data_IF_489106438510
#
_entry.id   IF_489106438510
#
_cell.length_a   1.000
_cell.length_b   1.000
_cell.length_c   1.000
_cell.angle_alpha   90.00
_cell.angle_beta   90.00
_cell.angle_gamma   90.00
#
_symmetry.space_group_name_H-M   'P 1'
#
loop_
_entity.id
_entity.type
_entity.pdbx_description
1 polymer ?
#
# COMPACT_ATOMS: atom_id res chain seq x y z
N UNK A 1 -0.26 -20.92 -1.56
CA UNK A 1 0.27 -19.90 -1.43
C UNK A 1 0.46 -19.33 0.06
N UNK A 2 1.61 -19.79 0.58
CA UNK A 2 2.39 -19.16 1.77
C UNK A 2 1.87 -18.25 2.14
N UNK A 3 1.14 -17.50 2.89
CA UNK A 3 0.75 -16.19 3.26
C UNK A 3 2.43 -15.98 3.96
N UNK A 4 2.55 -14.57 3.62
CA UNK A 4 3.96 -13.83 4.06
C UNK A 4 3.14 -13.27 5.15
N UNK A 5 3.40 -13.95 6.24
CA UNK A 5 3.59 -13.50 7.84
C UNK A 5 4.78 -12.55 7.83
N UNK A 6 4.73 -11.39 7.38
CA UNK A 6 6.35 -10.28 7.55
C UNK A 6 5.49 -9.74 9.02
N UNK A 7 6.74 -10.57 10.03
CA UNK A 7 6.58 -9.59 11.58
C UNK A 7 8.37 -9.94 11.42
N UNK A 8 8.70 -8.64 11.96
CA UNK A 8 9.94 -7.82 12.49
C UNK A 8 11.28 -9.17 12.03
N UNK A 9 12.48 -8.53 11.80
CA UNK A 9 13.58 -8.59 12.71
C UNK A 9 14.05 -7.06 12.28
N UNK A 10 14.35 -6.44 13.60
CA UNK A 10 15.77 -4.91 13.30
C UNK A 10 16.91 -5.68 13.19
N UNK A 11 17.16 -5.21 12.27
CA UNK A 11 19.17 -4.70 12.33
C UNK A 11 19.41 -3.67 11.88
N UNK A 12 19.91 -3.06 12.82
CA UNK A 12 20.26 -1.14 12.59
C UNK A 12 22.01 -1.43 12.03
N UNK A 13 22.62 -0.64 11.28
CA UNK A 13 23.78 -0.72 10.40
C UNK A 13 24.32 0.67 10.37
N UNK A 14 25.78 1.14 10.98
CA UNK A 14 26.15 2.86 11.39
C UNK A 14 26.25 3.49 9.83
N UNK A 15 25.89 4.55 10.49
CA UNK A 15 25.76 6.05 9.59
C UNK A 15 27.71 5.88 8.97
N UNK A 16 27.39 5.78 7.60
CA UNK A 16 28.65 5.95 6.59
C UNK A 16 29.04 7.56 6.42
N UNK A 17 30.04 8.09 6.84
CA UNK A 17 30.76 9.41 6.72
C UNK A 17 29.85 10.11 5.81
N UNK A 18 30.09 11.52 6.31
CA UNK A 18 29.40 12.58 5.40
C UNK A 18 30.87 13.67 4.94
N UNK A 19 30.45 13.45 3.55
CA UNK A 19 31.30 14.14 2.49
C UNK A 19 30.83 15.27 2.15
N UNK A 20 31.39 16.46 2.14
CA UNK A 20 31.00 17.73 2.25
C UNK A 20 30.21 17.93 0.49
N UNK A 21 28.35 18.69 1.18
CA UNK A 21 27.54 18.65 0.00
C UNK A 21 27.83 19.92 -1.18
N UNK A 22 28.44 19.42 -2.39
CA UNK A 22 28.27 20.31 -3.18
C UNK A 22 26.94 20.75 -3.23
N UNK A 23 26.82 21.81 -4.23
CA UNK A 23 25.52 22.49 -4.50
C UNK A 23 24.73 21.71 -5.55
N UNK A 24 23.94 20.61 -5.01
CA UNK A 24 23.31 19.65 -6.25
C UNK A 24 22.06 21.01 -6.63
N UNK A 25 22.05 20.75 -8.02
CA UNK A 25 21.10 21.52 -8.51
C UNK A 25 19.64 21.21 -8.45
N UNK A 26 18.57 21.96 -8.44
CA UNK A 26 17.20 21.97 -7.66
C UNK A 26 16.68 20.92 -8.49
N UNK A 27 16.18 19.98 -7.70
CA UNK A 27 16.14 18.88 -8.55
C UNK A 27 13.68 18.83 -8.95
N UNK A 28 13.90 17.92 -10.09
CA UNK A 28 12.18 18.34 -10.32
C UNK A 28 11.39 18.10 -8.71
N UNK A 29 11.80 17.68 -8.27
CA UNK A 29 10.59 17.27 -7.27
C UNK A 29 9.82 15.65 -7.04
N UNK A 30 8.95 15.55 -6.31
CA UNK A 30 8.13 14.84 -6.66
C UNK A 30 7.05 15.36 -8.09
N UNK A 31 6.49 14.37 -8.58
CA UNK A 31 5.01 14.43 -9.53
C UNK A 31 4.34 14.63 -8.74
N UNK A 32 2.84 15.19 -9.03
CA UNK A 32 1.43 15.06 -8.53
C UNK A 32 1.39 13.97 -8.33
N UNK A 33 -0.05 13.41 -7.55
CA UNK A 33 -0.34 12.72 -7.55
C UNK A 33 -0.90 11.85 -8.44
N UNK A 34 -1.47 12.85 -9.72
CA UNK A 34 -2.21 12.06 -10.86
C UNK A 34 -1.09 11.37 -11.73
N UNK A 35 0.18 12.06 -11.62
CA UNK A 35 1.93 11.49 -12.44
C UNK A 35 2.36 10.47 -11.68
N UNK A 36 1.40 9.46 -10.60
CA UNK A 36 2.27 8.51 -9.65
C UNK A 36 1.64 7.39 -9.79
N UNK A 37 2.31 6.19 -10.31
CA UNK A 37 1.20 4.91 -10.23
C UNK A 37 2.48 3.87 -9.81
N UNK A 38 1.89 2.70 -9.50
CA UNK A 38 2.16 1.40 -8.81
C UNK A 38 2.70 0.28 -10.10
N UNK A 39 3.77 0.24 -10.32
CA UNK A 39 4.82 -0.86 -11.20
C UNK A 39 5.07 -1.94 -10.05
N UNK A 40 4.89 -3.11 -11.04
CA UNK A 40 5.28 -4.41 -10.69
C UNK A 40 6.47 -5.20 -11.83
N UNK A 41 7.16 -6.30 -11.51
CA UNK A 41 8.23 -6.82 -12.25
C UNK A 41 7.36 -7.84 -12.48
N UNK A 42 6.44 -7.93 -13.80
CA UNK A 42 5.88 -9.37 -13.85
C UNK A 42 6.86 -10.30 -14.93
N UNK A 43 7.26 -12.09 -14.53
CA UNK A 43 7.63 -12.45 -14.81
C UNK A 43 6.85 -13.56 -15.56
N UNK A 44 7.34 -13.85 -17.21
CA UNK A 44 6.14 -14.73 -17.84
C UNK A 44 6.75 -16.55 -17.75
N UNK A 45 7.92 -16.94 -16.69
CA UNK A 45 7.96 -18.01 -16.55
C UNK A 45 8.92 -18.82 -17.63
N UNK A 46 9.33 -17.92 -18.67
CA UNK A 46 10.17 -18.39 -19.67
C UNK A 46 11.47 -17.93 -19.73
N UNK A 47 11.92 -17.44 -17.99
CA UNK A 47 12.97 -16.44 -18.28
C UNK A 47 13.12 -14.76 -18.75
N UNK A 48 11.78 -14.86 -19.35
CA UNK A 48 11.23 -13.15 -19.63
C UNK A 48 10.60 -12.41 -18.98
N UNK A 49 11.02 -11.25 -18.58
CA UNK A 49 9.69 -10.77 -17.64
C UNK A 49 9.71 -8.89 -18.30
N UNK A 50 8.98 -8.14 -17.55
CA UNK A 50 8.50 -7.16 -17.89
C UNK A 50 8.22 -6.19 -16.98
N UNK A 51 8.71 -5.27 -16.31
CA UNK A 51 7.97 -4.43 -15.83
C UNK A 51 6.39 -3.93 -16.36
N UNK A 52 5.70 -3.51 -15.10
CA UNK A 52 3.96 -3.41 -16.08
C UNK A 52 3.58 -2.12 -15.02
N UNK A 53 2.93 -1.42 -15.40
CA UNK A 53 1.79 -0.69 -14.82
C UNK A 53 0.12 -1.02 -14.93
N UNK A 54 -0.65 -1.66 -14.02
CA UNK A 54 -1.36 -1.71 -13.83
C UNK A 54 -2.43 -0.60 -13.78
N UNK A 55 -3.27 -0.86 -14.96
CA UNK A 55 -4.05 -0.08 -14.76
C UNK A 55 -5.82 -0.06 -14.49
N UNK A 56 -6.09 -1.31 -15.16
CA UNK A 56 -7.42 -1.85 -14.73
C UNK A 56 -7.81 -3.10 -14.50
N UNK A 57 -9.45 -3.20 -13.97
CA UNK A 57 -9.60 -5.05 -13.87
C UNK A 57 -10.97 -4.98 -14.14
N UNK A 58 -11.39 -6.18 -14.89
CA UNK A 58 -12.69 -6.48 -14.79
C UNK A 58 -12.89 -7.82 -13.96
N UNK A 59 -14.19 -8.05 -13.63
CA UNK A 59 -14.54 -9.60 -13.64
C UNK A 59 -14.26 -10.31 -14.29
N UNK A 60 -14.04 -11.69 -14.80
CA UNK A 60 -13.34 -12.49 -15.67
C UNK A 60 -14.09 -13.70 -15.10
N UNK A 61 -15.13 -14.33 -16.31
CA UNK A 61 -16.00 -16.03 -16.22
C UNK A 61 -14.71 -16.41 -17.14
N UNK A 62 -14.28 -17.56 -16.34
CA UNK A 62 -13.85 -18.86 -16.99
C UNK A 62 -13.21 -19.41 -18.49
N UNK A 63 -12.03 -20.08 -18.17
CA UNK A 63 -11.84 -21.00 -19.02
C UNK A 63 -11.00 -20.49 -20.45
N UNK A 64 -11.07 -19.38 -20.84
CA UNK A 64 -10.52 -19.16 -22.48
C UNK A 64 -9.47 -17.86 -22.31
N UNK A 65 -9.18 -17.31 -21.19
CA UNK A 65 -7.97 -16.28 -20.92
C UNK A 65 -7.02 -17.05 -20.94
N UNK A 66 -5.98 -16.58 -21.36
CA UNK A 66 -4.45 -16.65 -21.11
C UNK A 66 -3.78 -16.41 -20.11
N UNK A 67 -3.31 -16.63 -19.80
CA UNK A 67 -2.66 -16.58 -18.48
C UNK A 67 -1.79 -14.59 -18.61
N UNK A 68 -1.14 -14.67 -19.54
CA UNK A 68 -0.81 -13.60 -19.84
C UNK A 68 -0.62 -12.91 -21.06
N UNK A 69 -0.62 -11.71 -21.96
CA UNK A 69 -1.09 -11.14 -23.57
C UNK A 69 -1.00 -10.40 -23.80
N UNK A 70 0.00 -9.69 -24.79
CA UNK A 70 -0.35 -8.00 -25.35
C UNK A 70 -1.22 -8.22 -26.23
N UNK A 71 -1.92 -7.00 -25.93
CA UNK A 71 -3.42 -6.96 -26.39
C UNK A 71 -3.23 -5.40 -27.19
N UNK A 72 -3.79 -5.67 -28.12
CA UNK A 72 -4.10 -4.03 -29.11
C UNK A 72 -4.86 -2.98 -28.49
N UNK A 73 -4.05 -1.60 -28.46
CA UNK A 73 -4.74 -0.46 -27.85
C UNK A 73 -6.40 -0.09 -27.43
N UNK A 74 -6.83 -0.62 -28.93
CA UNK A 74 -8.34 -1.12 -29.54
C UNK A 74 -8.65 -1.64 -28.44
N UNK A 75 -8.47 -2.81 -28.48
CA UNK A 75 -9.15 -3.99 -27.60
C UNK A 75 -9.02 -3.90 -25.81
N UNK A 76 -7.81 -3.10 -25.32
CA UNK A 76 -7.82 -2.58 -23.94
C UNK A 76 -9.32 -1.48 -24.13
N UNK A 77 -8.93 -0.36 -25.02
CA UNK A 77 -9.95 0.55 -24.69
C UNK A 77 -11.38 -0.04 -25.02
N UNK A 78 -11.59 -0.90 -25.46
CA UNK A 78 -12.83 -1.64 -25.40
C UNK A 78 -13.39 -2.60 -23.98
N UNK A 79 -12.70 -2.95 -23.55
CA UNK A 79 -12.70 -3.63 -21.93
C UNK A 79 -12.17 -2.14 -21.43
N UNK A 80 -12.39 -1.08 -21.35
CA UNK A 80 -12.94 -0.03 -19.94
C UNK A 80 -11.24 0.42 -20.22
N UNK A 81 -9.94 -0.57 -20.45
CA UNK A 81 -8.96 0.64 -19.28
C UNK A 81 -8.80 1.83 -20.30
N UNK A 82 -8.21 2.67 -19.38
CA UNK A 82 -7.86 3.95 -19.66
C UNK A 82 -6.59 4.22 -20.22
N UNK A 83 -6.34 5.34 -20.80
CA UNK A 83 -5.51 5.91 -21.63
C UNK A 83 -3.85 5.16 -20.74
N UNK A 84 -3.01 4.95 -21.51
CA UNK A 84 -1.51 5.04 -20.83
C UNK A 84 -0.90 5.63 -20.03
N UNK A 85 -0.35 6.06 -18.73
CA UNK A 85 0.47 7.57 -18.78
C UNK A 85 0.86 8.03 -19.68
N UNK A 86 0.81 9.53 -19.66
CA UNK A 86 1.62 10.04 -20.82
C UNK A 86 2.58 10.94 -20.40
N UNK A 87 3.61 11.97 -21.22
CA UNK A 87 4.87 12.38 -20.61
C UNK A 87 5.93 11.37 -20.57
N UNK A 88 7.20 11.70 -20.18
CA UNK A 88 8.35 11.22 -19.53
C UNK A 88 7.93 10.21 -18.20
N UNK A 89 7.86 9.29 -18.86
CA UNK A 89 7.93 8.17 -17.49
C UNK A 89 9.53 8.01 -16.83
N UNK A 90 9.36 7.62 -15.28
CA UNK A 90 10.84 7.50 -14.78
C UNK A 90 10.00 6.66 -13.44
N UNK A 91 11.08 4.94 -14.12
CA UNK A 91 10.47 4.24 -12.61
C UNK A 91 12.06 4.17 -11.68
N UNK A 92 11.22 4.24 -10.40
CA UNK A 92 11.83 4.59 -9.15
C UNK A 92 11.51 2.91 -8.59
N UNK A 93 12.35 2.33 -8.19
CA UNK A 93 12.77 1.56 -7.19
C UNK A 93 13.11 1.41 -5.77
N UNK A 94 13.32 0.47 -4.66
CA UNK A 94 13.46 1.20 -3.48
C UNK A 94 15.11 1.19 -3.36
N UNK A 95 16.00 0.42 -4.38
CA UNK A 95 16.98 0.33 -4.38
C UNK A 95 18.26 1.03 -5.47
N UNK A 96 17.33 1.60 -6.61
CA UNK A 96 17.66 1.76 -7.95
C UNK A 96 17.80 3.68 -8.21
N UNK A 97 18.57 4.08 -8.96
CA UNK A 97 18.68 5.34 -9.53
C UNK A 97 17.20 5.24 -10.52
N UNK A 98 17.04 6.49 -10.77
CA UNK A 98 15.48 6.35 -11.60
C UNK A 98 15.78 6.13 -12.90
N UNK A 99 15.14 5.12 -13.35
CA UNK A 99 15.64 4.86 -14.59
C UNK A 99 14.43 5.37 -15.66
N UNK A 100 14.28 5.79 -16.92
CA UNK A 100 13.46 6.45 -17.84
C UNK A 100 13.03 4.98 -18.42
N UNK A 101 12.05 4.91 -18.37
CA UNK A 101 11.13 4.38 -18.91
C UNK A 101 10.24 4.85 -20.51
N UNK A 102 9.56 4.10 -21.29
CA UNK A 102 8.72 4.27 -22.26
C UNK A 102 7.41 2.91 -21.98
N UNK A 103 6.07 3.71 -22.81
CA UNK A 103 5.51 2.76 -22.26
C UNK A 103 5.73 1.56 -23.93
N UNK A 104 5.32 0.53 -22.91
CA UNK A 104 5.30 -0.42 -24.53
C UNK A 104 3.71 -1.14 -24.78
N UNK A 105 3.34 -2.35 -25.07
CA UNK A 105 2.51 -2.73 -25.73
C UNK A 105 1.64 -2.90 -23.84
N UNK A 106 0.36 -2.80 -24.40
CA UNK A 106 -0.66 -3.03 -23.71
C UNK A 106 -0.91 -4.68 -23.42
N UNK A 107 -0.96 -4.74 -21.95
CA UNK A 107 -1.54 -6.38 -21.56
C UNK A 107 -2.64 -6.24 -20.92
N UNK A 108 -3.10 -7.77 -20.83
CA UNK A 108 -3.89 -8.50 -20.41
C UNK A 108 -3.12 -9.86 -19.35
N UNK A 109 -3.68 -9.66 -18.16
CA UNK A 109 -3.37 -10.93 -16.92
C UNK A 109 -4.09 -11.55 -16.37
N UNK A 110 -4.24 -12.81 -16.89
CA UNK A 110 -5.58 -13.67 -15.99
C UNK A 110 -5.01 -13.94 -14.37
N UNK A 111 -6.11 -13.04 -13.62
CA UNK A 111 -5.90 -13.47 -11.93
C UNK A 111 -6.56 -14.77 -11.74
N UNK A 112 -6.16 -15.71 -10.80
CA UNK A 112 -6.63 -17.04 -10.21
C UNK A 112 -7.32 -16.49 -9.14
N UNK A 113 -8.17 -17.23 -8.38
CA UNK A 113 -8.77 -17.42 -7.28
C UNK A 113 -10.21 -17.02 -7.48
N UNK A 114 -11.13 -17.02 -6.60
CA UNK A 114 -12.11 -16.05 -6.13
C UNK A 114 -12.00 -14.82 -5.37
N UNK A 115 -12.93 -13.61 -6.13
CA UNK A 115 -13.39 -13.77 -7.33
C UNK A 115 -12.42 -14.11 -8.82
N UNK A 116 -12.46 -14.66 -9.71
CA UNK A 116 -11.99 -14.51 -11.14
C UNK A 116 -11.70 -13.33 -11.86
N UNK A 117 -10.73 -12.58 -11.74
CA UNK A 117 -10.70 -11.46 -12.71
C UNK A 117 -9.31 -11.13 -14.07
N UNK A 118 -9.53 -10.39 -14.24
CA UNK A 118 -8.07 -9.77 -15.77
C UNK A 118 -8.10 -8.63 -15.03
N UNK A 119 -6.61 -8.85 -14.83
CA UNK A 119 -5.56 -7.46 -15.18
C UNK A 119 -5.50 -6.94 -16.08
N UNK A 120 -5.93 -5.60 -16.56
CA UNK A 120 -5.04 -5.08 -17.92
C UNK A 120 -4.37 -3.41 -17.21
N UNK A 121 -3.21 -3.41 -18.25
CA UNK A 121 -2.31 -2.32 -18.50
C UNK A 121 -1.48 -1.81 -19.04
N UNK A 122 -0.12 -1.38 -19.03
CA UNK A 122 1.06 -1.41 -20.11
C UNK A 122 2.28 -2.12 -19.25
N UNK A 123 2.99 -2.20 -20.30
CA UNK A 123 4.12 -2.87 -20.31
C UNK A 123 5.34 -1.42 -20.13
N UNK A 124 6.56 -1.30 -19.58
CA UNK A 124 7.57 -0.75 -19.44
C UNK A 124 8.68 -0.81 -19.88
N UNK A 125 9.22 -0.62 -20.77
CA UNK A 125 10.81 -0.28 -21.88
C UNK A 125 11.37 -0.17 -21.22
N UNK A 126 12.84 -0.11 -21.71
CA UNK A 126 14.14 0.35 -21.44
C UNK A 126 14.98 0.33 -20.07
N UNK A 127 13.96 0.01 -18.78
CA UNK A 127 14.14 -0.50 -17.70
C UNK A 127 14.72 -2.10 -17.00
N UNK A 128 16.34 -2.27 -16.50
CA UNK A 128 16.34 -3.62 -16.25
C UNK A 128 15.60 -4.65 -15.66
N UNK A 129 15.89 -5.76 -15.24
CA UNK A 129 15.17 -6.41 -14.61
C UNK A 129 15.70 -6.29 -12.63
N UNK A 130 14.94 -6.19 -12.18
CA UNK A 130 15.02 -6.55 -10.78
C UNK A 130 16.55 -7.54 -10.54
N UNK A 131 17.42 -6.87 -9.71
CA UNK A 131 18.74 -8.42 -9.47
C UNK A 131 17.75 -9.18 -8.27
N UNK A 132 17.20 -8.59 -7.47
CA UNK A 132 16.64 -9.47 -6.63
C UNK A 132 14.88 -9.41 -6.95
N UNK A 133 14.17 -10.78 -7.06
CA UNK A 133 12.67 -10.73 -7.08
C UNK A 133 11.85 -10.05 -5.67
N UNK A 134 12.36 -10.36 -4.65
CA UNK A 134 12.15 -9.36 -3.76
C UNK A 134 11.73 -7.84 -3.32
N UNK A 135 12.71 -7.13 -4.74
CA UNK A 135 12.69 -5.94 -5.27
C UNK A 135 11.64 -5.80 -6.71
N UNK A 136 11.09 -6.76 -7.25
CA UNK A 136 10.28 -6.66 -7.86
C UNK A 136 8.71 -5.58 -7.88
N UNK A 137 8.66 -4.64 -7.23
CA UNK A 137 8.00 -3.83 -7.10
C UNK A 137 8.49 -2.31 -7.19
N UNK A 138 8.02 -1.07 -7.40
CA UNK A 138 8.80 -0.01 -7.81
C UNK A 138 7.12 1.47 -8.45
N UNK A 139 7.93 2.37 -8.59
CA UNK A 139 6.87 3.45 -8.55
C UNK A 139 7.28 4.49 -9.90
N UNK A 140 6.07 4.45 -10.99
CA UNK A 140 6.57 5.08 -12.14
C UNK A 140 5.79 6.58 -11.85
N UNK A 141 7.23 7.83 -11.86
CA UNK A 141 6.75 8.98 -11.65
C UNK A 141 6.21 9.51 -13.05
N UNK A 142 5.20 10.18 -13.50
CA UNK A 142 5.31 11.14 -14.92
C UNK A 142 6.09 12.77 -14.47
N UNK A 143 7.05 12.78 -15.13
CA UNK A 143 7.82 13.83 -14.95
C UNK A 143 8.62 14.39 -16.62
N UNK A 144 8.82 15.51 -17.01
CA UNK A 144 9.71 15.70 -17.89
C UNK A 144 10.99 15.94 -17.05
N UNK A 145 11.29 16.27 -16.25
CA UNK A 145 12.42 15.89 -16.03
C UNK A 145 12.46 14.51 -14.98
N UNK A 146 14.25 14.50 -14.79
CA UNK A 146 14.36 13.12 -13.75
C UNK A 146 13.71 13.68 -12.81
N UNK A 147 12.87 13.11 -11.60
CA UNK A 147 12.67 13.37 -10.39
C UNK A 147 13.56 13.36 -9.66
N UNK A 148 14.89 14.05 -9.32
CA UNK A 148 15.96 14.53 -8.21
C UNK A 148 15.49 14.60 -7.17
N UNK A 149 15.45 13.91 -5.77
CA UNK A 149 14.98 14.60 -4.60
C UNK A 149 13.63 14.02 -4.17
N UNK A 150 12.92 13.37 -4.91
CA UNK A 150 11.85 12.66 -4.76
C UNK A 150 12.39 11.40 -3.84
N UNK A 151 12.41 11.03 -2.92
CA UNK A 151 12.20 9.57 -2.19
C UNK A 151 11.01 9.28 -1.42
N UNK A 152 10.74 7.82 -1.52
CA UNK A 152 9.94 7.10 -0.45
C UNK A 152 9.96 7.18 1.03
N UNK A 153 9.13 7.72 1.80
CA UNK A 153 9.22 7.81 3.26
C UNK A 153 7.64 6.81 3.54
N UNK A 154 8.18 5.29 4.61
CA UNK A 154 7.40 4.49 4.45
C UNK A 154 6.77 4.80 5.93
N UNK A 155 5.44 4.56 6.67
CA UNK A 155 4.98 4.48 7.95
C UNK A 155 6.27 3.89 9.02
N UNK A 156 6.64 4.74 10.26
CA UNK A 156 7.15 3.93 11.04
C UNK A 156 6.17 3.49 12.12
N UNK A 157 6.35 2.36 12.74
CA UNK A 157 5.50 2.00 14.06
C UNK A 157 5.49 3.60 15.09
N UNK A 158 4.39 4.02 15.58
CA UNK A 158 3.96 4.71 17.01
C UNK A 158 3.84 4.92 18.30
N UNK A 159 2.32 3.75 17.53
CA UNK A 159 1.74 3.56 18.77
C UNK A 159 1.19 1.66 18.78
N UNK A 160 0.87 0.97 19.31
CA UNK A 160 0.66 -0.73 19.44
C UNK A 160 -0.21 -1.23 21.01
N UNK A 161 -0.98 -2.06 20.74
CA UNK A 161 -1.71 -2.57 21.80
C UNK A 161 -2.40 -3.58 20.52
N UNK A 162 -1.70 -4.47 20.75
CA UNK A 162 -1.89 -5.89 20.12
C UNK A 162 -1.25 -6.85 21.32
N UNK A 163 -2.51 -8.44 20.90
CA UNK A 163 -2.26 -9.47 21.63
C UNK A 163 -1.34 -10.56 20.86
N UNK A 164 -0.39 -11.21 21.84
CA UNK A 164 0.50 -11.77 21.23
C UNK A 164 0.28 -13.54 21.51
N UNK A 165 0.59 -14.60 20.38
CA UNK A 165 0.23 -16.01 20.29
C UNK A 165 1.16 -16.15 21.06
N UNK A 166 1.20 -17.51 21.93
CA UNK A 166 2.18 -17.88 23.09
C UNK A 166 2.53 -19.20 22.54
N UNK A 167 3.53 -20.09 23.07
CA UNK A 167 4.48 -20.97 22.40
C UNK A 167 2.83 -21.86 21.94
N UNK A 168 2.08 -22.05 22.25
CA UNK A 168 0.87 -23.17 21.89
C UNK A 168 0.07 -22.03 20.87
N UNK A 169 0.15 -21.19 20.44
CA UNK A 169 -0.41 -20.50 19.50
C UNK A 169 -1.88 -20.42 19.97
N UNK A 170 -1.79 -20.10 21.60
CA UNK A 170 -2.77 -19.68 21.93
C UNK A 170 -2.92 -17.75 21.99
N UNK A 171 -3.77 -17.03 21.95
CA UNK A 171 -4.20 -15.74 21.53
C UNK A 171 -3.73 -15.02 23.12
N UNK A 172 -2.94 -14.51 23.49
CA UNK A 172 -3.22 -13.71 24.85
C UNK A 172 -3.38 -12.12 24.67
N UNK A 173 -4.12 -11.46 25.79
CA UNK A 173 -4.31 -9.85 25.80
C UNK A 173 -3.40 -9.49 25.93
N UNK A 174 -2.97 -8.48 25.32
CA UNK A 174 -1.79 -7.28 24.97
C UNK A 174 -1.98 -6.63 26.58
N UNK A 175 -0.67 -7.28 27.14
CA UNK A 175 0.13 -6.78 28.53
C UNK A 175 0.94 -5.84 28.09
N UNK A 176 1.36 -5.26 27.18
CA UNK A 176 2.33 -4.00 26.97
C UNK A 176 1.26 -3.44 25.68
N UNK A 177 1.64 -1.54 25.95
CA UNK A 177 1.08 -0.66 25.13
C UNK A 177 1.75 0.26 25.10
N UNK A 178 1.80 0.84 23.38
CA UNK A 178 2.56 2.21 23.44
C UNK A 178 1.27 3.38 23.53
N UNK A 179 0.91 4.45 24.29
CA UNK A 179 -0.34 4.97 23.57
C UNK A 179 -0.19 5.73 22.34
N UNK A 180 -1.40 5.84 22.01
CA UNK A 180 -1.96 6.77 20.47
C UNK A 180 -1.48 8.18 20.42
N UNK A 181 -0.89 9.11 20.15
CA UNK A 181 -0.97 10.31 20.05
C UNK A 181 -2.34 10.80 20.10
N UNK A 182 -2.12 11.90 20.55
CA UNK A 182 -3.38 12.45 20.63
C UNK A 182 -4.31 12.91 19.49
N UNK A 183 -3.38 13.19 18.82
CA UNK A 183 -4.11 13.48 17.14
C UNK A 183 -4.87 12.67 16.57
N UNK A 184 -4.29 11.09 16.72
CA UNK A 184 -5.13 10.15 16.07
C UNK A 184 -6.27 9.72 17.20
N UNK A 185 -5.88 9.81 18.27
CA UNK A 185 -6.73 9.23 19.69
C UNK A 185 -8.05 9.78 19.29
N UNK A 186 -8.05 11.94 19.15
CA UNK A 186 -9.06 12.09 18.77
C UNK A 186 -10.00 12.07 17.80
N UNK A 187 -9.25 11.25 16.42
CA UNK A 187 -10.25 10.89 15.53
C UNK A 187 -10.72 9.40 15.33
N UNK A 188 -10.56 8.41 16.67
CA UNK A 188 -10.93 7.77 16.49
C UNK A 188 -12.64 7.74 17.53
N UNK A 189 -13.34 6.91 16.88
CA UNK A 189 -14.67 7.18 17.29
C UNK A 189 -15.09 6.60 19.07
N UNK A 190 -15.19 7.32 19.79
CA UNK A 190 -16.10 6.82 21.23
C UNK A 190 -16.29 5.40 20.61
N UNK A 191 -16.01 4.35 21.91
CA UNK A 191 -16.91 3.25 21.73
C UNK A 191 -16.78 2.73 22.66
N UNK A 192 -18.35 1.83 23.31
CA UNK A 192 -18.09 1.58 24.72
C UNK A 192 -17.50 0.09 24.31
N UNK A 193 -16.40 -0.49 25.15
CA UNK A 193 -15.76 -1.90 24.99
C UNK A 193 -14.64 -1.86 26.22
N UNK A 194 -15.43 -2.55 27.55
CA UNK A 194 -15.08 -2.56 28.37
C UNK A 194 -14.33 -4.16 28.83
N UNK A 195 -13.44 -4.67 29.41
CA UNK A 195 -12.91 -5.94 30.08
C UNK A 195 -13.83 -6.05 30.75
N UNK A 196 -14.02 -7.30 31.48
CA UNK A 196 -13.01 -8.52 30.31
C UNK A 196 -13.66 -8.94 28.96
N UNK A 197 -15.00 -8.33 28.89
CA UNK A 197 -15.72 -9.05 27.98
C UNK A 197 -15.50 -9.18 26.37
N UNK A 198 -14.35 -7.36 26.23
CA UNK A 198 -14.10 -6.83 25.06
C UNK A 198 -12.60 -5.86 25.64
N UNK A 199 -11.78 -6.21 24.34
CA UNK A 199 -10.45 -5.78 24.12
C UNK A 199 -10.08 -5.09 22.51
N UNK A 200 -9.90 -3.56 23.50
CA UNK A 200 -9.32 -2.58 22.44
C UNK A 200 -8.66 -2.72 21.68
N UNK A 201 -7.82 -3.21 20.71
CA UNK A 201 -6.79 -3.23 19.91
C UNK A 201 -5.90 -2.29 19.02
N UNK A 202 -5.11 -2.05 19.29
CA UNK A 202 -5.08 -0.93 17.73
C UNK A 202 -3.31 -1.04 17.85
N UNK A 203 -2.94 -0.79 16.37
CA UNK A 203 -1.40 -0.11 16.15
C UNK A 203 -1.43 0.95 14.46
N UNK A 204 -0.84 1.74 15.09
CA UNK A 204 -0.71 2.51 14.45
C UNK A 204 1.17 2.97 13.96
N UNK A 205 1.24 3.33 12.43
CA UNK A 205 2.82 4.39 11.99
C UNK A 205 2.36 5.56 11.40
N UNK A 206 3.61 6.02 11.45
CA UNK A 206 3.75 7.74 10.75
C UNK A 206 4.52 7.80 9.82
N UNK A 207 4.00 8.21 8.78
CA UNK A 207 5.26 9.17 7.83
C UNK A 207 5.95 10.43 8.68
N UNK A 208 7.05 10.43 8.79
CA UNK A 208 7.51 11.89 8.90
C UNK A 208 8.26 12.27 8.40
N UNK A 209 8.26 13.66 8.42
CA UNK A 209 9.08 14.32 7.69
C UNK A 209 9.36 15.53 8.01
N UNK A 210 10.98 15.29 8.70
CA UNK A 210 11.72 16.46 9.11
C UNK A 210 11.19 16.41 10.65
N UNK A 211 11.12 15.17 11.47
CA UNK A 211 10.32 14.87 12.29
C UNK A 211 8.93 15.04 12.63
N UNK A 212 8.77 15.61 12.18
CA UNK A 212 6.73 15.94 12.10
C UNK A 212 6.18 14.85 11.25
N UNK A 213 4.73 14.27 11.61
CA UNK A 213 4.21 13.87 11.37
C UNK A 213 3.55 14.34 9.89
N UNK A 214 3.26 14.08 8.59
CA UNK A 214 2.57 13.89 7.42
C UNK A 214 0.85 13.46 7.12
N UNK A 215 1.47 12.10 7.57
CA UNK A 215 0.26 10.93 7.63
C UNK A 215 0.93 10.15 8.43
N UNK A 216 -0.94 9.08 8.97
CA UNK A 216 -0.67 8.25 9.78
C UNK A 216 -1.48 7.13 9.20
N UNK A 217 -0.94 6.15 9.32
CA UNK A 217 -2.15 4.40 9.15
C UNK A 217 -2.23 3.74 10.66
N UNK A 218 -3.40 3.02 10.08
CA UNK A 218 -3.41 2.16 11.40
C UNK A 218 -5.05 1.82 11.35
N UNK A 219 -5.33 0.61 12.19
CA UNK A 219 -6.69 0.01 13.11
C UNK A 219 -6.38 0.07 14.23
N UNK A 220 -8.50 0.39 14.79
CA UNK A 220 -8.20 0.23 15.62
C UNK A 220 -9.15 -1.30 15.90
N UNK A 221 -9.11 -2.35 17.02
CA UNK A 221 -10.42 -3.45 16.67
C UNK A 221 -10.86 -3.30 18.44
N UNK A 222 -12.34 -3.25 18.09
CA UNK A 222 -13.27 -3.64 19.54
C UNK A 222 -13.64 -5.26 19.55
N UNK A 223 -12.27 -6.16 20.00
CA UNK A 223 -12.86 -7.39 19.99
C UNK A 223 -13.69 -7.98 21.04
N UNK A 224 -14.95 -9.05 20.80
CA UNK A 224 -15.40 -9.15 22.15
C UNK A 224 -15.23 -11.09 21.78
N UNK A 225 -14.21 -11.11 23.08
CA UNK A 225 -13.29 -12.36 23.22
C UNK A 225 -14.43 -13.35 24.02
N UNK A 226 -14.21 -14.28 23.45
CA UNK A 226 -14.55 -15.70 23.60
C UNK A 226 -13.55 -16.68 24.32
N UNK A 227 -14.55 -17.47 24.23
CA UNK A 227 -13.11 -18.57 24.24
C UNK A 227 -12.31 -19.10 23.37
N UNK A 228 -11.01 -19.64 23.88
CA UNK A 228 -9.94 -19.24 22.81
C UNK A 228 -9.98 -20.04 21.74
N UNK A 229 -10.64 -21.42 21.73
CA UNK A 229 -11.37 -22.52 20.80
C UNK A 229 -11.77 -21.83 19.80
N UNK A 230 -12.45 -20.73 20.24
CA UNK A 230 -13.63 -19.98 19.08
C UNK A 230 -12.77 -18.76 18.51
N UNK A 231 -12.07 -18.56 18.81
CA UNK A 231 -11.39 -17.42 18.28
C UNK A 231 -11.81 -16.64 16.97
N UNK A 232 -11.51 -17.73 16.31
CA UNK A 232 -12.75 -17.46 14.65
C UNK A 232 -14.09 -17.27 14.64
N UNK A 233 -14.74 -16.75 15.42
CA UNK A 233 -16.52 -16.84 16.00
C UNK A 233 -15.73 -15.11 16.72
N UNK A 234 -14.78 -15.02 17.12
CA UNK A 234 -15.32 -13.75 17.82
C UNK A 234 -15.57 -12.87 16.89
N UNK A 235 -16.28 -10.97 17.76
CA UNK A 235 -16.65 -10.61 16.20
C UNK A 235 -15.44 -9.28 17.14
N UNK A 236 -15.35 -8.57 16.45
CA UNK A 236 -14.74 -7.60 16.16
C UNK A 236 -15.34 -6.18 15.13
N UNK A 237 -15.40 -5.08 16.20
CA UNK A 237 -15.64 -3.73 15.13
C UNK A 237 -14.41 -3.36 15.09
N UNK A 238 -14.37 -2.76 13.79
CA UNK A 238 -13.35 -2.35 13.02
C UNK A 238 -13.11 -0.61 13.08
N UNK A 239 -12.29 -0.47 12.92
CA UNK A 239 -12.19 1.13 12.57
C UNK A 239 -10.22 1.28 11.87
N UNK A 240 -10.21 1.34 10.75
CA UNK A 240 -8.79 1.37 9.93
C UNK A 240 -9.38 2.20 9.10
N UNK A 241 -7.35 2.72 8.27
CA UNK A 241 -7.42 3.46 7.15
C UNK A 241 -6.21 4.72 7.42
N UNK A 242 -5.91 5.49 6.52
CA UNK A 242 -5.03 6.56 6.85
C UNK A 242 -5.71 8.03 7.17
N UNK A 243 -4.61 8.41 7.81
CA UNK A 243 -5.23 9.95 7.99
C UNK A 243 -3.96 10.87 7.99
N UNK A 244 -4.59 12.40 7.80
CA UNK A 244 -3.49 13.58 7.52
C UNK A 244 -4.35 14.62 8.45
N UNK A 245 -2.82 15.59 8.94
CA UNK A 245 -3.00 16.49 9.09
C UNK A 245 -4.39 17.75 8.42
N UNK A 246 -5.49 18.07 9.50
CA UNK A 246 -6.43 19.03 9.06
C UNK A 246 -6.41 20.02 10.22
N UNK A 247 -7.66 21.34 9.87
CA UNK A 247 -7.39 22.60 11.09
C UNK A 247 -7.93 21.94 12.66
N UNK A 248 -8.62 21.05 12.74
CA UNK A 248 -9.16 20.37 13.73
C UNK A 248 -8.32 19.11 14.74
N UNK A 249 -7.24 18.54 13.66
CA UNK A 249 -6.69 17.51 14.12
C UNK A 249 -6.53 16.71 12.51
N UNK A 250 -6.28 15.46 13.52
CA UNK A 250 -6.14 13.82 12.37
C UNK A 250 -7.09 13.67 11.67
N UNK A 251 -7.67 13.96 10.47
CA UNK A 251 -8.73 13.53 9.48
C UNK A 251 -8.71 11.98 8.70
N UNK A 252 -9.31 11.06 8.67
CA UNK A 252 -9.22 10.00 8.05
C UNK A 252 -9.72 10.45 6.26
N UNK A 253 -9.06 10.14 5.69
CA UNK A 253 -8.94 10.24 4.28
C UNK A 253 -10.14 9.32 3.74
N UNK A 254 -10.77 9.31 3.49
CA UNK A 254 -12.31 8.69 2.81
C UNK A 254 -12.35 9.22 1.29
N UNK A 255 -12.16 9.93 0.47
CA UNK A 255 -12.12 10.15 -0.81
C UNK A 255 -11.75 9.00 -1.75
N UNK A 256 -12.48 8.44 -2.81
CA UNK A 256 -12.24 7.58 -3.77
C UNK A 256 -12.43 6.11 -2.99
N UNK A 257 -12.80 6.11 -1.55
CA UNK A 257 -12.31 4.75 -1.07
C UNK A 257 -13.69 4.34 -0.82
N UNK A 258 -14.12 3.04 -1.71
CA UNK A 258 -15.12 1.65 -0.88
C UNK A 258 -15.05 1.33 -0.20
N UNK A 259 -13.27 1.01 0.44
CA UNK A 259 -13.40 0.05 1.67
C UNK A 259 -11.90 0.86 2.00
N UNK A 260 -11.32 0.84 3.87
CA UNK A 260 -10.07 1.57 3.91
C UNK A 260 -8.96 0.89 3.31
N UNK A 261 -8.23 2.09 2.79
CA UNK A 261 -7.04 1.76 2.04
C UNK A 261 -5.82 1.74 3.37
N UNK A 262 -4.86 1.45 3.54
CA UNK A 262 -3.44 1.37 4.33
C UNK A 262 -2.27 2.37 3.31
N UNK A 263 -1.81 3.26 4.23
CA UNK A 263 -0.70 4.11 3.69
C UNK A 263 0.51 3.20 3.40
N UNK A 264 0.69 2.97 2.76
CA UNK A 264 1.74 2.40 2.28
C UNK A 264 3.24 3.39 2.17
N UNK A 265 3.14 4.12 1.62
CA UNK A 265 4.65 5.47 1.22
C UNK A 265 3.76 6.92 1.61
N UNK A 266 5.16 7.71 1.57
CA UNK A 266 4.50 9.20 1.17
C UNK A 266 5.83 9.65 0.11
N UNK A 267 5.47 10.04 -0.91
CA UNK A 267 6.33 10.72 -1.79
C UNK A 267 7.37 12.16 -1.24
N UNK A 268 8.71 12.25 -0.70
CA UNK A 268 8.71 13.61 -0.40
C UNK A 268 10.16 14.11 -1.24
N UNK A 269 10.11 15.53 -1.15
CA UNK A 269 10.83 15.93 -1.74
C UNK A 269 11.94 17.27 -0.97
N UNK A 270 12.36 17.87 -1.14
CA UNK A 270 13.05 19.46 -0.21
C UNK A 270 12.20 19.63 0.35
N UNK A 271 10.49 20.35 -0.31
CA UNK A 271 9.17 20.88 -0.02
C UNK A 271 8.50 20.23 0.91
N UNK A 272 9.06 19.08 1.30
CA UNK A 272 7.79 18.46 2.54
C UNK A 272 7.52 17.02 1.46
N UNK A 273 6.01 16.03 2.22
CA UNK A 273 5.58 15.50 1.79
C UNK A 273 4.68 15.85 0.40
N UNK A 274 4.79 15.23 -0.32
CA UNK A 274 4.20 15.68 -1.62
C UNK A 274 2.52 14.79 -2.33
N UNK A 275 2.68 13.28 -2.48
CA UNK A 275 2.02 12.75 -2.46
C UNK A 275 2.02 11.60 -1.53
N UNK A 276 0.65 11.22 -1.21
CA UNK A 276 0.95 9.57 -0.40
C UNK A 276 0.04 8.86 -1.65
N UNK A 277 0.57 6.98 -1.37
CA UNK A 277 0.79 6.70 -1.38
C UNK A 277 -0.27 5.13 -0.66
N UNK A 278 -1.43 5.00 -1.08
CA UNK A 278 -2.70 4.16 0.05
C UNK A 278 -2.72 3.08 -0.72
N UNK A 279 -2.80 1.83 -0.51
CA UNK A 279 -3.02 0.54 -0.99
C UNK A 279 -4.26 -0.55 -0.63
N UNK A 280 -4.24 -1.68 -0.87
CA UNK A 280 -5.18 -2.83 -0.46
C UNK A 280 -5.29 -3.73 -0.91
N UNK A 281 -6.03 -4.76 -1.06
CA UNK A 281 -6.01 -5.95 -1.92
C UNK A 281 -6.18 -5.67 -3.15
N UNK A 282 -5.19 -5.79 -4.56
CA UNK A 282 -5.93 -5.52 -5.77
C UNK A 282 -6.22 -4.18 -6.15
N UNK A 283 -5.84 -3.43 -5.30
CA UNK A 283 -5.87 -1.90 -5.52
C UNK A 283 -4.87 -0.75 -4.85
N UNK A 284 -4.46 0.44 -5.16
CA UNK A 284 -3.81 1.55 -4.92
C UNK A 284 -4.87 2.80 -5.31
N UNK A 285 -4.30 3.51 -4.23
CA UNK A 285 -4.80 5.37 -4.44
C UNK A 285 -3.74 6.04 -4.31
N UNK A 286 -3.56 7.20 -5.27
CA UNK A 286 -2.55 8.12 -4.42
C UNK A 286 -3.60 9.81 -4.13
N UNK A 287 -2.85 10.19 -3.33
CA UNK A 287 -3.51 11.81 -2.84
C UNK A 287 -2.07 12.85 -2.90
N UNK A 288 -2.38 13.80 -3.64
CA UNK A 288 -1.68 14.87 -3.20
C UNK A 288 -2.01 15.25 -2.08
N UNK A 289 -1.23 15.54 -0.92
CA UNK A 289 -1.21 16.27 0.23
C UNK A 289 -1.41 17.78 0.25
N UNK A 290 -2.68 18.27 0.79
CA UNK A 290 -2.57 19.63 0.90
C UNK A 290 -2.95 20.23 2.23
N UNK A 291 -3.38 21.65 2.45
CA UNK A 291 -3.12 22.05 3.54
C UNK A 291 -4.13 21.65 4.61
N UNK A 292 -5.29 21.40 4.06
CA UNK A 292 -6.83 20.64 4.50
C UNK A 292 -7.03 19.48 4.45
N UNK A 293 -6.15 18.38 4.03
CA UNK A 293 -6.22 17.05 3.77
C UNK A 293 -5.48 16.33 3.15
N UNK A 294 -6.06 15.61 2.36
CA UNK A 294 -5.59 14.70 1.03
C UNK A 294 -6.55 14.88 -0.07
N UNK A 295 -6.32 14.73 -1.16
CA UNK A 295 -6.73 14.82 -2.54
C UNK A 295 -6.29 14.09 -3.11
N UNK A 296 -7.70 13.12 -3.89
CA UNK A 296 -7.22 11.88 -4.75
C UNK A 296 -6.66 12.17 -5.91
N UNK A 297 -5.43 11.63 -6.06
CA UNK A 297 -4.75 12.39 -7.46
C UNK A 297 -5.51 11.27 -8.79
N UNK A 298 -5.30 9.48 -8.14
CA UNK A 298 -6.29 8.46 -8.95
C UNK A 298 -6.40 7.46 -8.55
N UNK A 299 -7.17 6.22 -8.32
CA UNK A 299 -7.33 5.42 -8.35
C UNK A 299 -7.26 4.28 -9.57
N UNK A 300 -6.48 3.10 -8.81
CA UNK A 300 -6.31 1.89 -9.82
C UNK A 300 -6.88 0.52 -9.03
N UNK A 301 -7.69 -0.66 -9.42
CA UNK A 301 -8.08 -1.35 -9.08
C UNK A 301 -7.73 -2.09 -10.29
N UNK A 302 -6.48 -3.05 -9.57
CA UNK A 302 -5.40 -4.17 -10.58
C UNK A 302 -6.36 -5.77 -10.65
N UNK A 303 -6.81 -5.60 -9.81
CA UNK A 303 -7.40 -7.20 -9.01
C UNK A 303 -8.64 -6.75 -8.47
N UNK A 304 -9.77 -7.70 -9.04
CA UNK A 304 -10.97 -7.86 -7.59
C UNK A 304 -10.71 -9.16 -6.88
N UNK A 305 -10.19 -8.11 -5.54
CA UNK A 305 -9.91 -8.87 -4.26
C UNK A 305 -11.28 -9.17 -3.54
N UNK A 306 -11.62 -10.67 -3.32
CA UNK A 306 -12.80 -11.06 -2.57
C UNK A 306 -12.75 -9.80 -0.95
N UNK A 307 -13.95 -10.17 -0.29
CA UNK A 307 -14.16 -9.33 1.08
C UNK A 307 -13.39 -10.28 2.09
N UNK A 308 -12.87 -11.11 2.15
CA UNK A 308 -12.17 -11.59 3.22
C UNK A 308 -10.84 -10.88 3.07
N UNK A 309 -10.24 -10.78 1.36
CA UNK A 309 -9.03 -10.15 1.95
C UNK A 309 -8.78 -8.85 2.56
N UNK A 310 -10.57 -8.05 2.25
CA UNK A 310 -9.98 -6.78 3.65
C UNK A 310 -10.11 -7.40 4.32
N UNK A 311 -11.11 -7.75 5.47
CA UNK A 311 -10.83 -8.13 6.36
C UNK A 311 -9.30 -8.50 7.12
N UNK A 312 -8.40 -9.09 6.69
CA UNK A 312 -7.23 -9.57 6.67
C UNK A 312 -6.66 -8.05 6.83
N UNK A 313 -6.66 -6.80 6.39
CA UNK A 313 -6.11 -5.82 5.89
C UNK A 313 -6.58 -5.00 7.59
N UNK A 314 -7.67 -5.33 7.60
CA UNK A 314 -8.47 -4.43 8.95
C UNK A 314 -8.28 -4.99 10.16
N UNK A 315 -8.30 -6.52 10.74
CA UNK A 315 -8.17 -7.18 11.39
C UNK A 315 -6.78 -6.96 12.37
N UNK A 316 -6.64 -6.72 13.75
CA UNK A 316 -5.98 -6.85 14.77
C UNK A 316 -5.83 -7.94 15.72
N UNK A 317 -7.03 -9.33 15.41
CA UNK A 317 -7.11 -9.90 16.39
C UNK A 317 -6.43 -11.40 15.57
N UNK A 318 -5.98 -11.98 16.30
CA UNK A 318 -5.56 -13.33 15.91
C UNK A 318 -5.75 -14.10 14.51
N UNK A 319 -5.14 -14.37 14.09
CA UNK A 319 -5.40 -15.01 12.41
C UNK A 319 -5.93 -16.23 13.06
N UNK A 320 -7.33 -16.71 11.98
CA UNK A 320 -7.83 -17.87 11.72
C UNK A 320 -6.77 -19.00 10.59
N UNK A 321 -6.27 -19.45 11.84
CA UNK A 321 -5.49 -20.58 10.56
C UNK A 321 -6.49 -21.21 9.72
N UNK A 322 -5.87 -21.51 8.09
CA UNK A 322 -7.30 -22.28 7.63
C UNK A 322 -7.19 -23.80 8.36
N UNK A 323 -8.42 -24.02 8.05
CA UNK A 323 -8.89 -25.19 8.26
C UNK A 323 -7.85 -25.78 7.26
N UNK A 324 -6.87 -26.42 8.27
CA UNK A 324 -5.95 -28.11 7.37
C UNK A 324 -7.13 -28.66 6.21
N UNK A 325 -6.92 -28.65 4.74
CA UNK A 325 -7.68 -29.16 4.14
C UNK A 325 -7.65 -31.03 4.37
#
# INVERSE_FOLDING_TARGET
>A
MKRLALLLVLAACPQKNASNPQPQAAGAGCPPASGVYVASYASTGQGQGHWVVPLHSKAGAGAQLVDYAQIDPSVASAAGVPPAPQGTLWLATANGAHCKAKVGAFYSAKIEGPPQSVSYGVELEGCAAPANPDEAGGIVLVSDQVPTGCHFEQPQPIAARVGELDAQKQWQRPTKETPLPPEIAAAIPEHTCNAPDCEKLYAFGAVKVDGKPVAWSGAVNWLQIGAPADRCNWKAERFSGFFVPSQGGAVKVTEGQDHPLVLSAALVDSGGAKVLLAEGPGEYATYDLTADGAKLGHQVRWMIAPNEAWDAVDSLAPPCEPAQP
#
